data_IF_951905940677
#
_entry.id   IF_951905940677
#
_cell.length_a   1.000
_cell.length_b   1.000
_cell.length_c   1.000
_cell.angle_alpha   90.00
_cell.angle_beta   90.00
_cell.angle_gamma   90.00
#
_symmetry.space_group_name_H-M   'P 1'
#
loop_
_entity.id
_entity.type
_entity.pdbx_description
1 polymer ?
#
# COMPACT_ATOMS: atom_id res chain seq x y z
N UNK A 1 -24.76 -0.12 -6.25
CA UNK A 1 -25.68 -1.20 -6.12
C UNK A 1 -25.96 -2.03 -7.80
N UNK A 2 -26.52 -1.41 -8.82
CA UNK A 2 -26.79 -2.10 -9.44
C UNK A 2 -25.81 -2.29 -10.66
N UNK A 3 -24.73 -1.62 -10.22
CA UNK A 3 -23.37 -1.81 -11.42
C UNK A 3 -22.67 -3.15 -10.72
N UNK A 4 -22.66 -3.51 -9.02
CA UNK A 4 -22.34 -4.85 -9.02
C UNK A 4 -23.45 -6.21 -9.17
N UNK A 5 -24.63 -5.78 -9.68
CA UNK A 5 -25.50 -6.72 -10.20
C UNK A 5 -26.66 -6.72 -9.02
N UNK A 6 -26.75 -6.01 -8.14
CA UNK A 6 -27.94 -6.42 -7.16
C UNK A 6 -28.98 -5.49 -8.07
N UNK A 7 -30.22 -6.33 -7.65
CA UNK A 7 -31.59 -5.71 -7.84
C UNK A 7 -31.99 -4.80 -7.01
N UNK A 8 -32.63 -4.10 -7.50
CA UNK A 8 -33.23 -2.89 -6.79
C UNK A 8 -33.93 -3.40 -4.88
N UNK A 9 -34.42 -4.28 -4.73
CA UNK A 9 -35.16 -5.13 -3.60
C UNK A 9 -33.96 -5.67 -2.75
N UNK A 10 -32.97 -5.90 -3.35
CA UNK A 10 -31.53 -6.60 -3.32
C UNK A 10 -31.35 -5.37 -2.16
N UNK A 11 -30.83 -4.40 -2.94
CA UNK A 11 -30.63 -3.06 -2.18
C UNK A 11 -31.19 -2.60 -1.04
N UNK A 12 -32.52 -2.39 -1.44
CA UNK A 12 -33.00 -1.96 0.22
C UNK A 12 -33.37 -3.06 1.22
N UNK A 13 -32.98 -4.09 1.25
CA UNK A 13 -32.79 -5.45 2.00
C UNK A 13 -31.45 -4.83 2.67
N UNK A 14 -29.90 -4.76 1.76
CA UNK A 14 -28.96 -4.48 2.70
C UNK A 14 -28.73 -2.83 2.92
N UNK A 15 -29.78 -2.13 2.60
CA UNK A 15 -29.55 -0.56 2.83
C UNK A 15 -28.67 -0.13 4.65
N UNK A 16 -29.48 -0.51 5.59
CA UNK A 16 -29.63 -0.77 6.83
C UNK A 16 -27.89 -1.05 7.04
N UNK A 17 -27.80 -2.07 6.67
CA UNK A 17 -26.49 -3.10 7.17
C UNK A 17 -25.13 -2.02 6.25
N UNK A 18 -25.47 -1.71 5.31
CA UNK A 18 -24.56 -0.88 4.39
C UNK A 18 -24.62 0.45 5.17
N UNK A 19 -25.32 0.98 5.53
CA UNK A 19 -25.26 2.69 6.46
C UNK A 19 -24.47 2.14 7.43
N UNK A 20 -24.87 1.26 8.07
CA UNK A 20 -24.66 0.70 9.89
C UNK A 20 -22.74 0.91 9.46
N UNK A 21 -22.36 0.20 8.80
CA UNK A 21 -20.89 -0.44 8.29
C UNK A 21 -20.44 0.90 7.80
N UNK A 22 -21.19 1.75 7.30
CA UNK A 22 -20.01 2.70 6.51
C UNK A 22 -20.15 4.06 7.69
N UNK A 23 -20.95 4.17 8.82
CA UNK A 23 -21.49 5.32 9.72
C UNK A 23 -21.80 6.01 9.16
N UNK A 24 -22.42 6.68 8.02
CA UNK A 24 -22.95 7.55 7.08
C UNK A 24 -24.45 7.58 7.88
N UNK A 25 -25.03 7.44 8.47
CA UNK A 25 -26.46 7.33 8.59
C UNK A 25 -26.93 8.61 8.62
N UNK A 26 -26.12 10.17 8.63
CA UNK A 26 -26.95 11.20 9.09
C UNK A 26 -26.41 12.22 7.60
N UNK A 27 -25.56 11.62 6.82
CA UNK A 27 -25.12 11.95 5.63
C UNK A 27 -25.85 11.23 3.98
N UNK A 28 -26.85 10.06 4.45
CA UNK A 28 -27.62 9.03 3.48
C UNK A 28 -28.29 10.00 2.23
N UNK A 29 -29.11 11.08 3.36
CA UNK A 29 -30.00 12.10 2.65
C UNK A 29 -29.20 12.74 1.82
N UNK A 30 -28.08 13.11 1.65
CA UNK A 30 -26.81 14.33 0.80
C UNK A 30 -26.74 13.36 -0.60
N UNK A 31 -26.24 14.29 -1.53
CA UNK A 31 -25.73 13.80 -2.71
C UNK A 31 -24.56 13.48 -2.64
N UNK A 32 -23.92 12.09 -2.97
CA UNK A 32 -22.88 11.64 -3.53
C UNK A 32 -21.95 12.64 -3.28
N UNK A 33 -21.99 13.86 -4.32
CA UNK A 33 -21.01 14.73 -4.75
C UNK A 33 -20.42 15.56 -3.53
N UNK A 34 -21.75 15.45 -2.40
CA UNK A 34 -20.77 16.31 -1.28
C UNK A 34 -20.44 15.10 0.01
N UNK A 35 -20.01 14.19 -0.27
CA UNK A 35 -19.24 13.56 0.72
C UNK A 35 -18.03 13.55 0.26
N UNK A 36 -17.23 13.64 1.43
CA UNK A 36 -15.96 13.22 1.28
C UNK A 36 -14.95 12.46 0.78
N UNK A 37 -13.72 12.20 0.45
CA UNK A 37 -13.44 11.11 -0.20
C UNK A 37 -13.01 10.08 0.71
N UNK A 38 -13.05 10.17 1.86
CA UNK A 38 -13.22 8.96 2.65
C UNK A 38 -14.24 8.73 3.25
N UNK A 39 -15.81 9.75 3.19
CA UNK A 39 -16.79 9.03 3.11
C UNK A 39 -17.55 8.07 1.85
N UNK A 40 -16.79 8.37 0.50
CA UNK A 40 -17.16 7.97 -0.55
C UNK A 40 -16.22 6.32 -0.48
N UNK A 41 -15.25 6.42 -0.14
CA UNK A 41 -14.76 4.70 0.11
C UNK A 41 -15.28 3.99 1.48
N UNK A 42 -15.46 4.78 2.65
CA UNK A 42 -16.65 3.87 3.35
C UNK A 42 -17.71 3.37 2.88
N UNK A 43 -18.20 4.34 2.06
CA UNK A 43 -19.68 3.67 1.17
C UNK A 43 -19.38 2.67 0.45
N UNK A 44 -18.30 2.78 -0.75
CA UNK A 44 -17.70 1.79 -1.62
C UNK A 44 -17.50 0.97 -1.31
N UNK A 45 -17.00 0.55 0.07
CA UNK A 45 -16.04 -0.74 0.90
C UNK A 45 -17.41 -1.45 1.10
N UNK A 46 -18.34 -0.66 2.16
CA UNK A 46 -19.33 -1.22 2.50
C UNK A 46 -20.26 -1.88 1.55
N UNK A 47 -20.56 -1.55 0.20
CA UNK A 47 -21.12 -1.71 -0.61
C UNK A 47 -20.51 -3.28 -1.59
N UNK A 48 -19.02 -3.51 -1.63
CA UNK A 48 -18.28 -4.08 -2.26
C UNK A 48 -17.84 -5.47 -1.16
N UNK A 49 -18.17 -5.39 0.29
CA UNK A 49 -18.64 -6.54 0.93
C UNK A 49 -19.66 -7.25 0.97
N UNK A 50 -21.01 -7.00 0.43
CA UNK A 50 -22.24 -7.05 0.04
C UNK A 50 -22.23 -7.94 -1.12
N UNK A 51 -21.43 -7.82 -1.90
CA UNK A 51 -21.19 -8.72 -2.94
C UNK A 51 -21.53 -10.04 -3.01
N UNK A 52 -22.28 -10.46 -3.94
CA UNK A 52 -22.93 -12.07 -4.15
C UNK A 52 -22.23 -12.84 -4.36
N UNK A 53 -20.69 -12.62 -5.31
CA UNK A 53 -19.92 -13.35 -5.82
C UNK A 53 -18.84 -14.21 -5.31
N UNK A 54 -18.44 -15.34 -5.16
CA UNK A 54 -17.52 -16.41 -4.96
C UNK A 54 -15.86 -15.78 -4.65
N UNK A 55 -15.81 -14.72 -5.77
CA UNK A 55 -14.61 -14.07 -5.36
C UNK A 55 -14.98 -12.49 -5.10
N UNK A 56 -13.69 -11.86 -4.76
CA UNK A 56 -14.24 -10.60 -4.28
C UNK A 56 -12.74 -9.98 -4.44
N UNK A 57 -12.46 -9.39 -5.27
CA UNK A 57 -11.08 -8.41 -5.34
C UNK A 57 -11.34 -6.71 -5.00
N UNK A 58 -10.30 -6.71 -3.85
CA UNK A 58 -9.91 -5.66 -3.22
C UNK A 58 -8.89 -4.68 -3.74
N UNK A 59 -8.81 -3.92 -4.70
CA UNK A 59 -7.28 -2.98 -4.97
C UNK A 59 -7.30 -1.34 -3.90
N UNK A 60 -6.05 -1.64 -3.12
CA UNK A 60 -5.97 -0.88 -1.99
C UNK A 60 -6.52 0.55 -1.14
N UNK A 61 -7.55 -1.45 -0.64
CA UNK A 61 -8.69 -0.19 0.05
C UNK A 61 -8.55 -0.60 1.39
N UNK A 62 -7.83 -0.89 1.91
CA UNK A 62 -7.49 -0.80 3.13
C UNK A 62 -6.59 0.15 4.31
N UNK A 63 -6.33 1.24 3.20
CA UNK A 63 -5.50 2.52 4.05
C UNK A 63 -6.75 3.49 4.32
N UNK A 64 -7.84 3.35 4.15
CA UNK A 64 -8.79 4.32 4.20
C UNK A 64 -9.76 4.02 5.35
N UNK A 65 -10.53 5.72 5.92
CA UNK A 65 -10.94 5.83 6.66
C UNK A 65 -10.13 6.42 7.97
N UNK A 66 -11.36 6.21 8.83
CA UNK A 66 -10.41 6.55 10.20
C UNK A 66 -10.16 5.46 11.31
N UNK A 67 -10.04 5.83 12.28
CA UNK A 67 -9.44 3.98 12.79
C UNK A 67 -10.43 3.24 13.48
N UNK A 68 -11.76 3.74 13.47
CA UNK A 68 -13.28 3.56 13.99
C UNK A 68 -13.09 2.20 12.71
N UNK A 69 -13.10 2.78 11.80
CA UNK A 69 -13.80 2.25 10.30
C UNK A 69 -12.81 1.08 9.68
N UNK A 70 -11.76 1.25 9.94
CA UNK A 70 -10.34 0.38 10.03
C UNK A 70 -10.52 -0.78 10.77
N UNK A 71 -11.11 -1.05 12.18
CA UNK A 71 -11.21 -1.90 12.80
C UNK A 71 -12.40 -3.24 12.44
N UNK A 72 -13.46 -2.05 11.71
CA UNK A 72 -14.38 -2.93 11.33
C UNK A 72 -13.83 -3.42 9.72
N UNK A 73 -13.16 -2.92 8.61
CA UNK A 73 -12.52 -3.35 8.10
C UNK A 73 -11.87 -4.96 8.57
N UNK A 74 -11.08 -4.58 9.86
CA UNK A 74 -9.78 -5.79 9.97
C UNK A 74 -10.79 -7.29 10.49
N UNK A 75 -12.12 -6.92 11.20
CA UNK A 75 -13.14 -8.09 11.52
C UNK A 75 -13.34 -8.34 10.44
N UNK A 76 -14.12 -7.79 9.39
CA UNK A 76 -14.51 -8.45 8.08
C UNK A 76 -13.37 -9.43 7.86
N UNK A 77 -11.89 -8.85 7.41
CA UNK A 77 -11.23 -9.93 7.09
C UNK A 77 -10.98 -10.92 7.53
N UNK A 78 -10.81 -10.96 8.94
CA UNK A 78 -10.61 -11.93 9.77
C UNK A 78 -11.72 -13.10 9.55
N UNK A 79 -12.82 -12.72 9.87
CA UNK A 79 -14.26 -13.49 9.21
C UNK A 79 -13.92 -14.19 8.31
N UNK A 80 -13.67 -13.42 7.47
CA UNK A 80 -14.05 -13.76 5.58
C UNK A 80 -12.71 -14.98 5.67
N UNK A 81 -11.50 -14.57 6.06
CA UNK A 81 -10.31 -15.71 6.13
C UNK A 81 -10.83 -17.36 6.61
N UNK A 82 -11.89 -16.70 7.78
CA UNK A 82 -12.41 -18.55 8.22
C UNK A 82 -13.81 -19.21 7.25
N UNK A 83 -13.97 -18.23 6.53
CA UNK A 83 -15.18 -18.78 5.53
C UNK A 83 -14.39 -19.39 4.14
N UNK A 84 -14.21 -20.82 4.19
CA UNK A 84 -14.11 -21.46 2.99
C UNK A 84 -14.86 -21.15 1.81
N UNK A 85 -16.06 -21.10 1.41
CA UNK A 85 -16.53 -20.78 0.37
C UNK A 85 -16.51 -19.33 -0.18
N UNK A 86 -15.75 -18.11 -0.11
CA UNK A 86 -15.49 -17.18 -0.46
C UNK A 86 -14.01 -17.15 -0.67
N UNK A 87 -13.45 -16.59 -1.58
CA UNK A 87 -11.95 -16.09 -2.21
C UNK A 87 -12.01 -14.35 -2.38
N UNK A 88 -11.32 -14.10 -1.32
CA UNK A 88 -10.56 -12.88 -1.69
C UNK A 88 -9.43 -12.92 -2.21
N UNK A 89 -9.22 -11.52 -3.33
CA UNK A 89 -8.08 -10.82 -3.56
C UNK A 89 -7.64 -9.98 -3.62
N UNK A 90 -6.86 -9.97 -2.37
CA UNK A 90 -6.46 -8.24 -2.33
C UNK A 90 -5.20 -7.95 -2.70
N UNK A 91 -5.35 -6.85 -3.35
CA UNK A 91 -4.36 -5.92 -4.27
C UNK A 91 -3.37 -4.97 -2.98
N UNK A 92 -2.26 -4.66 -2.73
CA UNK A 92 -2.16 -4.31 -1.62
C UNK A 92 -0.48 -4.04 -1.63
N UNK A 93 0.23 -2.73 -1.42
CA UNK A 93 1.52 -2.85 -0.72
C UNK A 93 1.99 -2.60 0.63
N UNK A 94 1.03 -3.36 1.64
CA UNK A 94 0.79 -3.02 3.09
C UNK A 94 1.39 -4.32 3.16
N UNK A 95 2.75 -4.78 3.45
CA UNK A 95 3.12 -6.27 3.91
C UNK A 95 2.21 -6.61 5.53
N UNK A 96 2.24 -6.04 6.03
CA UNK A 96 1.55 -6.25 7.60
C UNK A 96 0.16 -6.46 7.11
N UNK A 97 -1.05 -6.01 6.49
CA UNK A 97 -1.90 -6.32 6.05
C UNK A 97 -2.36 -8.08 5.53
N UNK A 98 -1.08 -7.93 4.52
CA UNK A 98 -0.70 -9.29 3.83
C UNK A 98 -0.71 -10.80 4.66
N UNK A 99 0.28 -10.31 5.89
CA UNK A 99 0.93 -11.54 6.61
C UNK A 99 -0.21 -11.84 8.00
N UNK A 100 -1.47 -10.81 8.03
CA UNK A 100 -2.58 -10.69 8.81
C UNK A 100 -3.71 -11.26 7.84
N UNK A 101 -4.13 -11.28 7.04
CA UNK A 101 -5.37 -11.49 6.16
C UNK A 101 -5.10 -12.64 5.22
N UNK A 102 -4.07 -12.78 5.00
CA UNK A 102 -3.74 -13.46 3.17
C UNK A 102 -3.50 -14.87 4.07
N UNK A 103 -3.81 -16.15 3.27
CA UNK A 103 -3.31 -17.05 3.64
C UNK A 103 -2.47 -17.89 2.01
N UNK A 104 -2.48 -17.35 1.37
CA UNK A 104 -1.01 -16.93 0.62
C UNK A 104 -0.90 -15.42 -0.30
N UNK A 105 0.09 -15.12 -0.60
CA UNK A 105 0.53 -13.84 -1.16
C UNK A 105 1.59 -14.25 -2.87
N UNK A 106 0.88 -13.24 -3.50
CA UNK A 106 1.68 -13.56 -4.77
C UNK A 106 2.92 -12.13 -4.87
N UNK A 107 4.19 -12.25 -5.09
CA UNK A 107 4.85 -10.79 -5.67
C UNK A 107 4.49 -10.86 -7.28
N UNK A 108 4.33 -10.00 -7.52
CA UNK A 108 4.38 -9.27 -9.68
C UNK A 108 5.61 -8.35 -9.42
N UNK A 109 6.58 -8.93 -10.26
CA UNK A 109 7.37 -7.57 -10.94
C UNK A 109 7.64 -8.18 -12.25
N UNK A 110 7.96 -6.76 -12.74
CA UNK A 110 8.13 -7.11 -14.60
C UNK A 110 7.41 -8.11 -14.98
N UNK A 111 6.33 -8.27 -14.93
CA UNK A 111 5.59 -9.16 -15.64
C UNK A 111 5.18 -10.90 -15.26
N UNK A 112 6.15 -11.17 -14.11
CA UNK A 112 6.38 -12.35 -13.54
C UNK A 112 6.11 -12.42 -12.09
N UNK A 113 5.76 -13.13 -11.57
CA UNK A 113 4.68 -14.03 -10.97
C UNK A 113 5.08 -15.05 -10.15
N UNK A 114 5.49 -14.27 -8.26
CA UNK A 114 6.64 -15.10 -7.70
C UNK A 114 5.93 -17.08 -7.68
N UNK A 115 7.00 -18.33 -7.76
CA UNK A 115 6.01 -19.53 -7.86
C UNK A 115 5.99 -20.02 -6.18
N UNK A 116 6.20 -19.49 -4.86
CA UNK A 116 6.10 -19.57 -3.94
C UNK A 116 5.16 -18.55 -3.46
N UNK A 117 4.61 -19.35 -3.18
CA UNK A 117 2.95 -18.41 -2.18
C UNK A 117 2.87 -18.65 -1.14
N UNK A 118 3.84 -18.92 0.08
CA UNK A 118 3.92 -18.77 1.15
C UNK A 118 4.39 -17.31 1.60
N UNK A 119 3.00 -16.58 2.43
CA UNK A 119 3.35 -15.28 3.17
C UNK A 119 4.20 -14.80 3.64
N UNK A 120 5.30 -15.58 4.14
CA UNK A 120 6.00 -14.66 4.92
C UNK A 120 7.40 -15.34 3.64
N UNK A 121 7.80 -15.63 2.72
CA UNK A 121 8.61 -15.53 1.89
C UNK A 121 8.42 -14.74 1.11
N UNK A 122 7.01 -14.03 0.28
CA UNK A 122 6.62 -13.05 -0.52
C UNK A 122 6.73 -11.99 0.01
N UNK A 123 6.74 -11.79 1.33
CA UNK A 123 6.65 -10.41 2.30
C UNK A 123 8.29 -10.22 1.88
N UNK A 124 8.97 -11.15 2.70
CA UNK A 124 10.35 -11.20 2.98
C UNK A 124 11.23 -10.30 0.99
N UNK A 125 9.93 -11.26 0.31
CA UNK A 125 10.97 -11.45 -1.14
C UNK A 125 10.45 -9.52 -1.46
N UNK A 126 9.64 -9.36 -1.49
CA UNK A 126 8.66 -7.34 -1.85
C UNK A 126 9.69 -6.64 -0.82
N UNK A 127 10.17 -6.86 0.63
CA UNK A 127 10.64 -5.68 1.28
C UNK A 127 12.00 -5.42 0.69
N UNK A 128 12.86 -7.07 0.15
CA UNK A 128 14.37 -6.81 -0.35
C UNK A 128 14.28 -6.65 -1.65
N UNK A 129 13.15 -6.55 -2.67
CA UNK A 129 13.47 -5.84 -3.67
C UNK A 129 12.86 -3.97 -3.49
N UNK A 130 12.51 -3.46 -2.53
CA UNK A 130 11.71 -2.17 -2.58
C UNK A 130 13.16 -1.56 -1.94
N UNK A 131 13.74 -2.40 -0.84
CA UNK A 131 15.64 -2.14 -0.06
C UNK A 131 16.73 -1.81 -1.45
N UNK A 132 16.50 -2.36 -2.39
CA UNK A 132 17.55 -2.45 -3.73
C UNK A 132 17.09 -1.14 -4.39
N UNK A 133 15.56 -0.98 -4.86
CA UNK A 133 15.45 0.36 -5.69
C UNK A 133 15.89 1.67 -4.41
N UNK A 134 15.07 1.29 -3.19
CA UNK A 134 15.74 2.84 -2.61
C UNK A 134 17.51 2.81 -2.63
N UNK A 135 18.51 1.66 -2.77
CA UNK A 135 19.68 1.63 -2.69
C UNK A 135 20.04 2.59 -3.60
N UNK A 136 19.60 1.83 -5.06
CA UNK A 136 19.98 2.07 -5.97
C UNK A 136 19.28 3.64 -6.15
N UNK A 137 18.29 4.05 -6.32
CA UNK A 137 17.50 5.94 -6.07
C UNK A 137 18.83 6.58 -5.05
N UNK A 138 19.06 6.11 -4.32
CA UNK A 138 19.72 6.90 -3.16
C UNK A 138 21.59 6.94 -4.39
N UNK A 139 22.12 5.44 -4.90
CA UNK A 139 23.14 5.85 -5.45
C UNK A 139 23.16 7.06 -6.93
N UNK A 140 22.09 6.54 -7.42
CA UNK A 140 21.48 8.21 -8.57
C UNK A 140 21.55 9.17 -7.96
N UNK A 141 20.73 9.42 -7.06
CA UNK A 141 20.78 11.30 -6.04
C UNK A 141 22.41 11.25 -6.25
N UNK A 142 23.58 10.19 -5.51
CA UNK A 142 24.80 10.26 -5.08
C UNK A 142 25.78 10.51 -6.51
N UNK A 143 25.21 10.44 -7.56
CA UNK A 143 25.81 10.34 -8.73
C UNK A 143 26.03 11.37 -9.65
N UNK A 144 25.00 12.35 -9.00
CA UNK A 144 24.41 13.77 -9.71
C UNK A 144 24.82 14.76 -9.00
N UNK A 145 25.55 14.40 -7.72
CA UNK A 145 26.09 15.29 -6.70
C UNK A 145 27.30 15.16 -7.21
N UNK A 146 27.72 16.28 -6.56
CA UNK A 146 29.61 16.74 -6.81
C UNK A 146 30.44 15.98 -5.65
N UNK A 147 31.08 15.37 -6.49
CA UNK A 147 32.37 14.30 -6.02
C UNK A 147 33.09 15.11 -5.39
N UNK A 148 33.55 15.00 -4.34
CA UNK A 148 35.06 15.71 -3.85
C UNK A 148 36.09 14.26 -3.70
N UNK A 149 37.08 14.33 -4.81
CA UNK A 149 38.33 13.75 -4.70
C UNK A 149 39.35 14.15 -4.05
N UNK A 150 40.29 13.66 -3.35
CA UNK A 150 41.31 14.06 -2.55
C UNK A 150 42.30 13.27 -2.89
N UNK A 151 43.55 13.74 -3.41
CA UNK A 151 44.61 13.13 -4.42
C UNK A 151 45.59 12.57 -3.30
N UNK A 152 45.48 12.92 -1.99
CA UNK A 152 46.54 12.70 -0.77
C UNK A 152 46.38 11.50 -0.28
N UNK A 153 46.97 10.62 -0.40
CA UNK A 153 47.09 9.07 0.56
C UNK A 153 47.36 8.95 1.74
N UNK A 154 47.32 10.28 2.49
CA UNK A 154 47.83 10.40 3.40
C UNK A 154 46.83 11.10 4.46
N UNK A 155 45.96 10.17 5.12
CA UNK A 155 45.29 11.11 6.16
C UNK A 155 46.26 11.96 6.81
N UNK A 156 45.84 12.99 7.62
CA UNK A 156 46.82 13.72 8.24
C UNK A 156 46.56 13.67 9.83
N UNK A 157 47.44 12.84 10.32
CA UNK A 157 47.45 12.38 11.76
C UNK A 157 48.00 13.22 12.63
N UNK A 158 48.25 14.29 12.89
CA UNK A 158 49.28 15.74 13.25
C UNK A 158 48.89 16.51 13.20
N UNK A 159 48.24 17.19 13.92
CA UNK A 159 47.92 18.51 13.75
C UNK A 159 48.70 19.44 14.74
N UNK A 160 50.20 19.99 13.85
CA UNK A 160 50.77 20.67 14.27
C UNK A 160 50.81 21.95 13.50
N UNK A 161 50.21 22.06 12.12
CA UNK A 161 50.52 23.37 11.63
C UNK A 161 49.08 23.63 10.71
N UNK A 162 48.41 24.76 10.23
CA UNK A 162 46.97 25.12 9.89
C UNK A 162 46.65 24.48 8.85
N UNK A 163 46.45 23.43 8.84
CA UNK A 163 46.28 22.39 7.59
C UNK A 163 45.64 23.21 6.31
N UNK A 164 46.06 23.30 5.24
CA UNK A 164 44.97 23.73 3.90
C UNK A 164 44.53 22.56 3.00
N UNK A 165 43.54 22.50 3.04
CA UNK A 165 42.61 21.53 2.06
C UNK A 165 42.15 22.23 1.08
N UNK A 166 42.90 21.77 -0.15
CA UNK A 166 42.12 22.40 -1.24
C UNK A 166 41.38 21.23 -1.98
N UNK A 167 39.98 21.99 -2.31
CA UNK A 167 39.25 21.22 -2.50
C UNK A 167 38.59 21.41 -4.09
N UNK A 168 38.76 20.01 -5.07
CA UNK A 168 38.24 20.67 -6.62
C UNK A 168 36.91 20.03 -6.55
N UNK A 169 36.23 20.90 -6.96
CA UNK A 169 34.93 20.50 -7.70
C UNK A 169 34.79 20.40 -9.44
N UNK A 170 34.58 18.69 -9.74
CA UNK A 170 34.10 18.75 -10.58
C UNK A 170 33.00 18.37 -10.75
N UNK A 171 32.36 19.53 -11.68
CA UNK A 171 30.39 19.49 -11.77
C UNK A 171 29.93 18.28 -12.79
N UNK A 172 29.67 17.63 -13.11
CA UNK A 172 29.27 16.65 -14.29
C UNK A 172 28.12 17.48 -14.72
N UNK A 173 27.40 17.78 -15.69
CA UNK A 173 26.03 18.19 -15.83
C UNK A 173 25.59 17.48 -16.79
N UNK A 174 24.91 16.44 -16.46
CA UNK A 174 23.89 15.60 -17.04
C UNK A 174 23.40 15.79 -18.65
N UNK A 175 24.13 15.32 -19.51
CA UNK A 175 23.76 15.81 -21.14
C UNK A 175 21.98 14.74 -21.27
#
# INVERSE_FOLDING_TARGET
GAMLGFAPEEIDRMYDEIVEFAELKEFMNQKLKNYSSGMQVRLAFSVAIKAKGDILVLDEVLAVGDEAFQRKCNEFFIETKKDKSKTVILVTHDMSAVQRYCNKAVYISDGFASENTEVQHVTNLYSADNLKVSQQLQQDELADRVWLTTNSEKLLTKATDKPSLTIHFEARTAQ
#
